data_IF_406109820446
#
_entry.id   IF_406109820446
#
_cell.length_a   1.000
_cell.length_b   1.000
_cell.length_c   1.000
_cell.angle_alpha   90.00
_cell.angle_beta   90.00
_cell.angle_gamma   90.00
#
_symmetry.space_group_name_H-M   'P 1'
#
loop_
_entity.id
_entity.type
_entity.pdbx_description
1 polymer ?
#
# COMPACT_ATOMS: atom_id res chain seq x y z
N UNK A 1 -19.25 41.41 15.63
CA UNK A 1 -17.70 40.98 15.96
C UNK A 1 -17.18 40.23 17.25
N UNK A 2 -17.16 38.85 16.83
CA UNK A 2 -17.28 38.02 18.39
C UNK A 2 -16.29 36.74 17.86
N UNK A 3 -14.79 36.92 18.01
CA UNK A 3 -13.89 36.22 17.83
C UNK A 3 -14.16 34.40 17.42
N UNK A 4 -14.41 33.80 15.96
CA UNK A 4 -14.41 32.70 15.68
C UNK A 4 -12.89 32.24 15.83
N UNK A 5 -11.89 32.77 15.55
CA UNK A 5 -10.39 32.73 15.29
C UNK A 5 -10.08 31.68 16.80
N UNK A 6 -10.82 32.33 17.69
CA UNK A 6 -10.39 31.81 19.40
C UNK A 6 -10.83 30.59 19.40
N UNK A 7 -11.49 30.13 19.38
CA UNK A 7 -12.39 28.91 19.18
C UNK A 7 -11.56 27.86 19.04
N UNK A 8 -11.35 27.24 17.57
CA UNK A 8 -10.71 27.17 16.34
C UNK A 8 -9.40 26.58 16.89
N UNK A 9 -8.66 27.88 17.32
CA UNK A 9 -7.30 27.55 17.97
C UNK A 9 -7.40 27.07 19.35
N UNK A 10 -8.50 26.86 20.39
CA UNK A 10 -8.65 26.63 21.81
C UNK A 10 -8.96 25.30 21.52
N UNK A 11 -9.62 24.63 20.52
CA UNK A 11 -9.99 23.33 20.02
C UNK A 11 -8.82 22.36 19.56
N UNK A 12 -8.16 23.21 19.03
CA UNK A 12 -6.86 22.50 18.36
C UNK A 12 -5.96 22.33 19.56
N UNK A 13 -5.82 23.31 20.18
CA UNK A 13 -4.71 23.38 21.42
C UNK A 13 -4.86 22.01 22.65
N UNK A 14 -6.19 21.93 22.49
CA UNK A 14 -6.83 20.76 23.44
C UNK A 14 -6.39 19.28 22.63
N UNK A 15 -6.86 19.47 21.78
CA UNK A 15 -6.26 18.33 20.50
C UNK A 15 -4.76 17.70 20.85
N UNK A 16 -3.90 19.15 20.63
CA UNK A 16 -2.55 18.62 20.47
C UNK A 16 -2.35 18.26 21.69
N UNK A 17 -2.93 18.99 22.93
CA UNK A 17 -2.83 18.21 24.47
C UNK A 17 -3.21 17.06 24.74
N UNK A 18 -4.01 16.60 24.07
CA UNK A 18 -4.83 15.25 24.31
C UNK A 18 -4.01 14.13 23.51
N UNK A 19 -3.43 14.55 22.34
CA UNK A 19 -2.58 13.56 21.37
C UNK A 19 -1.22 13.36 21.98
N UNK A 20 -0.63 14.26 22.75
CA UNK A 20 1.06 14.28 23.24
C UNK A 20 0.60 13.07 24.41
N UNK A 21 -0.70 13.71 25.29
CA UNK A 21 -0.55 13.00 26.84
C UNK A 21 -0.59 11.28 25.62
N UNK A 22 -1.45 10.99 24.75
CA UNK A 22 -1.41 9.39 24.01
C UNK A 22 -0.58 9.77 23.61
N UNK A 23 0.60 10.22 23.51
CA UNK A 23 1.94 9.52 22.55
C UNK A 23 2.79 9.49 23.36
N UNK A 24 2.82 10.19 24.81
CA UNK A 24 3.31 10.11 25.93
C UNK A 24 3.04 8.40 26.34
N UNK A 25 1.90 8.38 26.29
CA UNK A 25 0.82 7.15 27.43
C UNK A 25 0.88 5.73 26.51
N UNK A 26 1.06 5.96 25.24
CA UNK A 26 1.09 4.95 24.41
C UNK A 26 1.64 4.89 22.98
N UNK A 27 2.64 6.08 22.64
CA UNK A 27 3.26 5.95 21.80
C UNK A 27 4.59 5.57 21.39
N UNK A 28 5.15 4.91 23.02
CA UNK A 28 6.24 4.28 23.27
C UNK A 28 5.47 2.89 23.34
N UNK A 29 4.30 2.16 23.32
CA UNK A 29 3.97 1.12 23.30
C UNK A 29 4.53 0.09 22.13
N UNK A 30 4.77 0.26 20.92
CA UNK A 30 5.41 -0.39 19.89
C UNK A 30 6.90 -0.61 19.92
N UNK A 31 7.29 0.38 20.50
CA UNK A 31 9.21 0.60 20.67
C UNK A 31 9.41 -0.47 22.15
N UNK A 32 8.84 -0.50 23.06
CA UNK A 32 8.93 -1.39 24.04
C UNK A 32 8.27 -2.67 23.85
N UNK A 33 6.98 -2.55 22.76
CA UNK A 33 6.92 -4.42 22.37
C UNK A 33 7.94 -4.93 21.48
N UNK A 34 8.66 -4.11 21.11
CA UNK A 34 10.00 -4.47 19.84
C UNK A 34 11.04 -4.95 21.00
N UNK A 35 11.34 -3.86 21.71
CA UNK A 35 12.39 -4.39 23.11
C UNK A 35 11.98 -5.81 23.74
N UNK A 36 10.86 -5.64 24.76
CA UNK A 36 10.54 -6.66 25.13
C UNK A 36 10.69 -7.92 24.65
N UNK A 37 10.41 -8.29 23.18
CA UNK A 37 10.66 -9.48 21.79
C UNK A 37 11.91 -9.67 21.75
N UNK A 38 13.02 -8.75 21.67
CA UNK A 38 13.98 -9.14 21.04
C UNK A 38 14.57 -9.53 22.21
N UNK A 39 14.34 -8.93 24.12
CA UNK A 39 15.35 -9.38 25.16
C UNK A 39 14.71 -11.18 24.96
N UNK A 40 13.50 -11.20 24.92
CA UNK A 40 12.73 -12.86 25.28
C UNK A 40 13.57 -13.81 24.44
N UNK A 41 13.86 -13.38 22.69
CA UNK A 41 14.51 -14.09 22.03
C UNK A 41 15.76 -14.18 22.44
N UNK A 42 16.43 -13.16 22.99
CA UNK A 42 18.25 -13.24 23.97
C UNK A 42 17.83 -13.74 24.89
N UNK A 43 17.02 -14.62 25.36
CA UNK A 43 16.76 -15.05 26.63
C UNK A 43 16.49 -16.84 26.17
N UNK A 44 15.75 -16.87 24.82
CA UNK A 44 15.95 -18.09 24.34
C UNK A 44 17.24 -18.50 23.89
N UNK A 45 17.49 -17.80 23.33
CA UNK A 45 19.19 -17.73 22.42
C UNK A 45 19.71 -18.22 22.60
N UNK A 46 20.63 -17.54 23.95
CA UNK A 46 21.15 -17.66 25.53
C UNK A 46 20.94 -19.42 26.08
N UNK A 47 19.45 -19.52 25.99
CA UNK A 47 19.55 -21.00 26.54
C UNK A 47 19.81 -21.85 26.07
N UNK A 48 19.86 -21.71 24.62
CA UNK A 48 20.01 -22.92 23.43
C UNK A 48 21.62 -23.04 23.65
N UNK A 49 22.27 -22.30 24.19
CA UNK A 49 23.87 -22.42 24.23
C UNK A 49 24.31 -23.30 25.31
N UNK A 50 23.71 -23.79 26.73
CA UNK A 50 23.57 -24.30 27.56
C UNK A 50 22.43 -25.37 27.21
N UNK A 51 21.67 -25.76 26.76
CA UNK A 51 20.47 -26.61 26.45
C UNK A 51 20.33 -26.82 25.31
N UNK A 52 19.50 -27.79 24.80
CA UNK A 52 18.29 -28.12 23.55
C UNK A 52 16.92 -27.20 24.45
N UNK A 53 16.42 -26.81 23.25
CA UNK A 53 15.13 -26.15 23.54
C UNK A 53 13.52 -27.15 23.88
N UNK A 54 13.14 -27.16 24.21
CA UNK A 54 11.77 -27.82 24.39
C UNK A 54 10.97 -27.44 23.16
N UNK A 55 10.25 -28.23 22.89
CA UNK A 55 8.98 -28.08 21.95
C UNK A 55 8.29 -27.28 21.92
N UNK A 56 7.48 -26.18 22.86
CA UNK A 56 7.12 -25.31 23.42
C UNK A 56 7.90 -23.91 23.34
N UNK A 57 9.26 -24.00 23.36
CA UNK A 57 9.98 -22.95 23.70
C UNK A 57 10.27 -22.66 21.77
N UNK A 58 10.73 -23.66 21.36
CA UNK A 58 10.82 -23.66 19.86
C UNK A 58 9.55 -22.61 18.76
N UNK A 59 8.14 -22.85 19.48
CA UNK A 59 7.33 -22.13 18.88
C UNK A 59 6.79 -21.11 19.74
N UNK A 60 7.34 -20.72 20.82
CA UNK A 60 7.18 -19.35 21.23
C UNK A 60 8.32 -18.67 20.54
N UNK A 61 9.47 -19.01 20.00
CA UNK A 61 10.87 -18.64 19.68
C UNK A 61 9.93 -18.31 17.75
N UNK A 62 9.28 -19.10 17.19
CA UNK A 62 8.84 -18.35 16.35
C UNK A 62 7.91 -17.78 16.00
N UNK A 63 7.01 -17.75 16.93
CA UNK A 63 5.86 -16.72 17.34
C UNK A 63 6.58 -15.11 17.50
N UNK A 64 7.56 -15.52 18.52
CA UNK A 64 8.06 -14.19 18.77
C UNK A 64 9.17 -13.64 17.39
N UNK A 65 9.51 -14.34 16.80
CA UNK A 65 9.78 -13.85 15.58
C UNK A 65 9.17 -13.42 14.49
N UNK A 66 7.58 -13.58 14.30
CA UNK A 66 6.96 -13.25 13.52
C UNK A 66 6.31 -12.13 14.08
N UNK A 67 5.77 -11.63 15.18
CA UNK A 67 5.91 -10.75 15.80
C UNK A 67 6.10 -9.21 15.89
N UNK A 68 8.18 -9.86 16.35
CA UNK A 68 8.73 -8.97 16.44
C UNK A 68 9.23 -8.43 14.69
N UNK A 69 9.14 -9.14 13.38
CA UNK A 69 8.97 -8.58 12.32
C UNK A 69 7.84 -7.58 11.78
N UNK A 70 6.48 -7.94 11.91
CA UNK A 70 5.56 -7.23 11.99
C UNK A 70 5.52 -5.65 12.47
N UNK A 71 5.89 -5.85 14.14
CA UNK A 71 6.01 -4.50 14.67
C UNK A 71 7.26 -3.78 14.19
N UNK A 72 8.61 -4.07 13.50
CA UNK A 72 9.80 -3.62 12.97
C UNK A 72 8.64 -3.17 11.58
N UNK A 73 8.08 -3.66 10.79
CA UNK A 73 7.50 -3.39 9.49
C UNK A 73 6.37 -1.97 9.72
N UNK A 74 5.89 -1.82 10.87
CA UNK A 74 4.71 -1.01 10.61
C UNK A 74 5.95 -0.06 11.51
N UNK A 75 6.57 -0.05 12.13
CA UNK A 75 7.85 1.09 12.56
C UNK A 75 8.00 1.75 11.45
N UNK A 76 9.13 0.66 10.66
CA UNK A 76 9.23 1.34 9.29
C UNK A 76 8.22 2.13 8.29
N UNK A 77 7.09 1.85 8.54
CA UNK A 77 6.03 2.36 7.67
C UNK A 77 5.82 3.46 8.25
N UNK A 78 5.68 3.91 9.53
CA UNK A 78 5.27 4.80 10.69
C UNK A 78 7.41 6.13 9.84
N UNK A 79 8.14 5.25 10.34
CA UNK A 79 9.50 5.90 9.70
C UNK A 79 9.41 6.57 8.55
N UNK A 80 8.48 6.22 7.65
CA UNK A 80 8.89 6.64 6.13
C UNK A 80 7.81 7.86 6.28
N UNK A 81 6.31 7.58 6.35
CA UNK A 81 5.91 8.47 6.62
C UNK A 81 5.79 9.79 7.19
N UNK A 82 6.79 9.89 8.68
CA UNK A 82 7.48 11.35 9.41
C UNK A 82 8.39 12.30 8.44
N UNK A 83 9.19 11.54 7.51
CA UNK A 83 9.75 12.81 6.94
C UNK A 83 8.88 12.86 5.78
N UNK A 84 8.11 12.34 4.95
CA UNK A 84 6.82 13.23 4.27
C UNK A 84 6.01 13.92 5.13
N UNK A 85 5.65 13.87 6.34
CA UNK A 85 5.36 14.94 7.01
C UNK A 85 5.56 16.69 7.16
N UNK A 86 7.13 16.02 7.20
CA UNK A 86 7.82 17.11 7.98
C UNK A 86 8.34 18.22 6.75
N UNK A 87 8.56 16.68 5.45
CA UNK A 87 8.82 17.93 4.12
C UNK A 87 7.90 18.57 3.68
N UNK A 88 6.25 18.29 4.01
CA UNK A 88 5.31 19.17 3.66
C UNK A 88 5.04 20.15 4.59
N UNK A 89 5.68 20.12 5.68
CA UNK A 89 5.81 21.02 6.92
C UNK A 89 6.61 22.27 6.81
N UNK A 90 8.01 22.12 6.42
CA UNK A 90 9.15 23.19 6.43
C UNK A 90 9.60 23.59 5.21
N UNK A 91 9.06 22.59 3.77
CA UNK A 91 9.14 23.19 2.48
C UNK A 91 10.78 22.69 2.27
N UNK A 92 11.24 23.34 0.90
CA UNK A 92 12.80 23.21 0.95
C UNK A 92 13.90 23.18 1.62
N UNK A 93 13.66 23.96 2.46
CA UNK A 93 14.61 24.46 3.37
C UNK A 93 15.54 23.48 4.44
N UNK A 94 15.38 22.11 4.30
CA UNK A 94 15.91 21.27 5.19
C UNK A 94 17.10 20.39 4.66
N UNK A 95 18.33 20.93 3.54
CA UNK A 95 19.59 20.52 3.65
C UNK A 95 19.96 20.68 5.24
N UNK A 96 20.01 21.23 6.39
CA UNK A 96 20.76 21.22 7.45
C UNK A 96 20.25 20.33 7.98
N UNK A 97 18.96 19.42 8.12
CA UNK A 97 18.82 18.21 8.99
C UNK A 97 19.64 16.83 7.65
N UNK A 98 18.97 17.01 6.67
CA UNK A 98 20.05 15.53 5.79
C UNK A 98 21.92 15.84 6.46
N UNK A 99 22.13 16.85 6.21
CA UNK A 99 23.88 16.99 6.58
C UNK A 99 23.85 16.48 8.38
N UNK A 100 23.12 16.73 9.08
CA UNK A 100 23.02 16.10 10.58
C UNK A 100 22.59 14.88 10.49
N UNK A 101 21.35 14.21 10.14
CA UNK A 101 21.32 13.18 10.20
C UNK A 101 22.59 11.95 9.35
N UNK A 102 22.86 12.34 7.98
CA UNK A 102 24.05 12.09 7.82
C UNK A 102 25.80 11.82 8.38
N UNK A 103 25.93 12.96 9.75
CA UNK A 103 26.55 13.40 10.48
C UNK A 103 26.41 12.27 11.41
N UNK A 104 25.11 12.09 12.09
CA UNK A 104 25.03 11.08 13.07
C UNK A 104 25.02 9.67 13.13
N UNK A 105 25.02 9.38 11.58
CA UNK A 105 25.38 8.06 10.79
C UNK A 105 26.37 7.57 11.12
N UNK A 106 27.50 8.88 10.43
CA UNK A 106 28.66 8.26 9.90
C UNK A 106 29.37 8.47 11.57
N UNK A 107 29.04 9.19 12.42
CA UNK A 107 29.42 9.10 14.09
C UNK A 107 29.27 7.89 14.91
N UNK A 108 27.93 7.40 14.68
CA UNK A 108 27.56 5.58 14.84
C UNK A 108 28.51 4.55 14.35
N UNK A 109 29.41 4.99 13.25
CA UNK A 109 30.11 4.06 12.57
C UNK A 109 31.61 3.94 12.61
N UNK A 110 31.82 5.02 13.69
CA UNK A 110 33.70 4.80 14.14
C UNK A 110 33.68 4.32 15.08
N UNK A 111 34.66 3.01 14.83
CA UNK A 111 34.94 2.07 16.22
C UNK A 111 36.40 3.05 16.82
N UNK A 112 36.14 3.04 18.25
CA UNK A 112 37.08 4.18 18.23
C UNK A 112 38.51 2.89 18.82
N UNK A 113 38.42 1.72 19.26
CA UNK A 113 39.59 0.71 18.82
C UNK A 113 39.34 -0.72 18.85
N UNK A 114 40.03 -1.64 18.48
CA UNK A 114 39.68 -3.09 18.52
C UNK A 114 41.33 -3.72 19.02
N UNK A 115 40.25 -3.96 20.14
CA UNK A 115 41.33 -4.79 21.19
C UNK A 115 41.65 -6.52 20.81
N UNK A 116 42.52 -6.77 20.08
CA UNK A 116 42.35 -8.71 19.30
C UNK A 116 42.71 -9.42 20.65
N UNK A 117 42.04 -10.39 20.79
CA UNK A 117 42.79 -11.78 21.88
C UNK A 117 42.21 -12.74 20.82
N UNK A 118 43.07 -13.13 20.41
CA UNK A 118 43.77 -14.35 19.11
C UNK A 118 43.53 -15.51 19.76
N UNK A 119 42.15 -16.30 20.63
CA UNK A 119 42.41 -17.24 21.05
C UNK A 119 40.55 -17.84 21.91
N UNK A 120 40.65 -18.39 20.41
CA UNK A 120 39.67 -19.56 20.68
C UNK A 120 38.73 -19.86 19.05
N UNK A 121 39.19 -20.70 17.69
CA UNK A 121 38.23 -21.41 17.42
C UNK A 121 37.15 -22.05 18.02
N UNK A 122 35.66 -21.54 17.23
CA UNK A 122 34.99 -22.50 17.32
C UNK A 122 33.44 -21.71 17.35
N UNK A 123 32.55 -22.03 16.29
CA UNK A 123 31.16 -21.38 16.10
C UNK A 123 31.06 -20.49 16.03
N UNK A 124 30.73 -19.97 14.50
CA UNK A 124 29.59 -18.56 14.08
C UNK A 124 28.19 -18.79 14.18
N UNK A 125 27.76 -18.35 14.99
CA UNK A 125 26.13 -18.04 14.85
C UNK A 125 25.74 -17.13 14.43
N UNK A 126 24.76 -17.58 13.56
CA UNK A 126 24.43 -16.11 12.34
C UNK A 126 23.19 -15.83 12.58
N UNK A 127 22.98 -15.09 13.84
CA UNK A 127 21.30 -14.06 13.36
C UNK A 127 20.56 -14.30 12.57
N UNK A 128 19.68 -14.97 12.14
CA UNK A 128 18.88 -15.59 11.32
C UNK A 128 17.33 -14.20 10.89
N UNK A 129 17.85 -13.30 10.77
CA UNK A 129 17.03 -12.20 10.39
C UNK A 129 16.47 -11.83 8.89
N UNK A 130 16.49 -12.75 8.11
CA UNK A 130 16.43 -12.92 6.78
C UNK A 130 15.42 -14.14 6.43
N UNK A 131 14.78 -14.71 6.94
CA UNK A 131 14.15 -15.44 6.35
C UNK A 131 12.14 -15.24 6.41
N UNK A 132 11.82 -14.60 5.62
CA UNK A 132 11.09 -14.70 5.04
C UNK A 132 10.90 -13.85 3.36
N UNK A 133 11.41 -14.19 1.85
CA UNK A 133 11.27 -13.87 1.02
C UNK A 133 12.50 -14.71 0.11
N UNK A 134 12.83 -15.41 0.10
CA UNK A 134 13.98 -16.17 -0.92
C UNK A 134 14.21 -17.29 -0.74
N UNK A 135 13.58 -17.92 -2.02
CA UNK A 135 14.30 -19.63 -2.27
C UNK A 135 15.27 -18.88 -3.48
N UNK A 136 15.10 -17.89 -4.61
CA UNK A 136 15.91 -17.15 -5.83
C UNK A 136 16.44 -17.07 -4.91
N UNK A 137 17.19 -15.57 -4.28
CA UNK A 137 18.56 -15.19 -3.86
C UNK A 137 19.38 -16.15 -2.57
N UNK A 138 18.45 -16.57 -2.23
CA UNK A 138 19.14 -18.16 -1.11
C UNK A 138 19.88 -18.93 -2.08
N UNK A 139 19.03 -19.08 -3.44
CA UNK A 139 19.67 -19.95 -3.90
C UNK A 139 21.26 -19.41 -5.03
N UNK A 140 21.10 -18.13 -5.37
CA UNK A 140 22.34 -17.32 -5.79
C UNK A 140 22.87 -16.78 -4.88
N UNK A 141 22.78 -16.31 -3.45
CA UNK A 141 23.87 -16.56 -2.42
C UNK A 141 25.02 -17.91 -2.41
N UNK A 142 24.04 -18.77 -2.48
CA UNK A 142 24.85 -19.90 -2.60
C UNK A 142 25.82 -20.48 -3.32
N UNK A 143 24.54 -20.30 -4.69
CA UNK A 143 25.59 -20.63 -5.71
C UNK A 143 27.10 -19.58 -6.11
N UNK A 144 26.95 -18.54 -5.70
CA UNK A 144 27.75 -17.14 -5.66
C UNK A 144 29.35 -17.30 -4.57
N UNK A 145 28.64 -18.17 -3.64
CA UNK A 145 29.64 -18.49 -2.17
C UNK A 145 30.27 -19.64 -2.52
N UNK A 146 30.01 -20.45 -3.71
CA UNK A 146 30.88 -21.77 -4.73
C UNK A 146 31.81 -20.98 -5.53
N UNK A 147 31.44 -19.97 -6.02
CA UNK A 147 32.35 -19.50 -7.22
C UNK A 147 33.08 -18.28 -7.28
N UNK A 148 33.30 -17.28 -6.07
CA UNK A 148 33.93 -16.16 -6.02
C UNK A 148 35.74 -16.52 -5.02
N UNK A 149 36.47 -17.00 -5.29
CA UNK A 149 37.87 -16.44 -5.02
C UNK A 149 37.77 -15.11 -5.07
N UNK A 150 38.37 -14.71 -3.76
CA UNK A 150 39.19 -13.17 -3.87
C UNK A 150 38.97 -11.65 -3.74
N UNK A 151 37.66 -11.95 -2.84
CA UNK A 151 36.68 -11.15 -2.35
C UNK A 151 36.80 -11.31 -1.13
N UNK A 152 37.16 -10.00 -0.35
CA UNK A 152 36.98 -9.86 1.29
C UNK A 152 35.84 -9.92 0.87
N UNK A 153 35.50 -10.85 2.27
CA UNK A 153 33.76 -11.30 2.16
C UNK A 153 33.27 -10.63 2.38
N UNK A 154 32.98 -9.64 3.54
CA UNK A 154 32.18 -8.30 3.89
C UNK A 154 31.58 -7.48 2.59
N UNK A 155 32.53 -6.97 1.82
CA UNK A 155 32.41 -6.69 0.65
C UNK A 155 31.36 -6.66 -0.53
N UNK A 156 31.59 -8.54 -0.58
CA UNK A 156 30.32 -9.67 -1.56
C UNK A 156 29.57 -9.36 -1.16
N UNK A 157 29.44 -9.60 0.24
CA UNK A 157 28.05 -9.76 0.54
C UNK A 157 26.84 -8.26 0.70
N UNK A 158 27.61 -7.35 1.11
CA UNK A 158 27.07 -5.73 0.64
C UNK A 158 26.82 -5.70 -0.74
N UNK A 159 27.28 -6.01 -1.49
CA UNK A 159 27.42 -6.58 -2.94
C UNK A 159 26.03 -6.82 -3.62
N UNK A 160 26.13 -8.26 -2.74
CA UNK A 160 24.72 -9.38 -3.19
C UNK A 160 23.36 -8.77 -2.31
N UNK A 161 23.39 -7.95 -1.35
CA UNK A 161 22.55 -7.33 -0.93
C UNK A 161 21.88 -6.27 -2.04
N UNK A 162 22.93 -5.16 -2.60
CA UNK A 162 22.52 -4.08 -2.89
C UNK A 162 21.93 -4.74 -4.36
N UNK A 163 22.32 -5.73 -4.71
CA UNK A 163 22.24 -6.84 -6.32
C UNK A 163 20.58 -6.98 -5.98
N UNK A 164 20.43 -7.55 -5.03
CA UNK A 164 19.33 -8.13 -4.58
C UNK A 164 17.87 -7.21 -4.47
N UNK A 165 18.15 -5.79 -3.74
CA UNK A 165 17.61 -4.28 -3.46
C UNK A 165 17.17 -3.87 -4.92
N UNK A 166 18.51 -3.46 -6.08
CA UNK A 166 17.74 -3.37 -7.50
C UNK A 166 17.19 -4.44 -7.69
N UNK A 167 17.12 -5.58 -8.01
CA UNK A 167 16.84 -6.64 -8.97
C UNK A 167 14.93 -6.71 -8.14
N UNK A 168 14.60 -6.77 -6.77
CA UNK A 168 13.75 -6.25 -6.65
C UNK A 168 12.33 -5.20 -6.63
N UNK A 169 13.42 -3.97 -7.70
CA UNK A 169 12.65 -3.05 -7.97
C UNK A 169 12.50 -3.14 -9.26
N UNK A 170 13.28 -3.33 -9.71
CA UNK A 170 13.55 -3.95 -11.16
C UNK A 170 12.28 -4.82 -12.21
N UNK A 171 11.94 -5.70 -10.83
CA UNK A 171 11.27 -6.98 -11.15
C UNK A 171 9.87 -6.85 -10.44
N UNK A 172 9.40 -5.44 -9.76
CA UNK A 172 8.04 -5.55 -9.36
C UNK A 172 7.23 -5.38 -10.41
N UNK A 173 7.71 -4.56 -11.34
CA UNK A 173 6.40 -4.70 -11.97
C UNK A 173 5.33 -6.36 -12.60
N UNK A 174 6.39 -7.13 -12.53
CA UNK A 174 6.18 -8.87 -12.12
C UNK A 174 4.63 -8.87 -11.42
N UNK A 175 4.75 -8.15 -10.24
CA UNK A 175 3.51 -8.32 -9.16
C UNK A 175 2.30 -7.56 -9.62
N UNK A 176 2.51 -6.49 -10.26
CA UNK A 176 1.81 -5.92 -11.00
C UNK A 176 1.02 -6.33 -12.21
N UNK A 177 1.94 -6.55 -12.63
CA UNK A 177 1.21 -7.38 -13.87
C UNK A 177 0.77 -9.08 -13.75
N UNK A 178 0.81 -9.80 -12.61
CA UNK A 178 0.60 -10.94 -12.05
C UNK A 178 -1.11 -10.91 -11.76
N UNK A 179 -0.91 -9.58 -11.00
CA UNK A 179 -2.75 -9.24 -9.68
C UNK A 179 -3.13 -9.05 -11.29
N UNK A 180 -2.62 -8.12 -12.23
CA UNK A 180 -3.79 -7.77 -13.41
C UNK A 180 -4.25 -9.16 -14.16
N UNK A 181 -3.14 -10.14 -14.63
CA UNK A 181 -3.60 -11.41 -15.24
C UNK A 181 -4.80 -12.35 -13.83
N UNK A 182 -4.49 -12.16 -12.72
CA UNK A 182 -5.06 -12.86 -12.47
C UNK A 182 -7.01 -11.90 -12.30
N UNK A 183 -7.18 -10.81 -12.11
CA UNK A 183 -8.26 -10.03 -12.42
C UNK A 183 -8.77 -10.17 -13.62
N UNK A 184 -8.16 -10.83 -14.84
CA UNK A 184 -8.15 -10.67 -16.08
C UNK A 184 -8.79 -12.30 -16.31
N UNK A 185 -8.07 -13.08 -15.71
CA UNK A 185 -8.46 -14.56 -15.85
C UNK A 185 -9.83 -14.85 -14.39
N UNK A 186 -10.39 -13.47 -14.10
CA UNK A 186 -11.09 -14.05 -12.78
C UNK A 186 -11.33 -14.71 -11.53
N UNK A 187 -9.72 -15.01 -11.12
CA UNK A 187 -9.11 -15.41 -10.94
C UNK A 187 -9.56 -16.35 -8.57
N UNK A 188 -10.21 -14.77 -8.73
CA UNK A 188 -10.51 -14.40 -7.62
C UNK A 188 -12.09 -14.67 -7.24
N UNK A 189 -13.03 -14.35 -7.73
CA UNK A 189 -14.34 -14.80 -7.83
C UNK A 189 -14.49 -16.46 -8.00
N UNK A 190 -13.44 -17.10 -8.87
CA UNK A 190 -13.43 -18.42 -8.81
C UNK A 190 -13.17 -19.11 -7.48
N UNK A 191 -11.73 -18.78 -7.14
CA UNK A 191 -11.83 -19.16 -5.86
C UNK A 191 -12.68 -18.62 -4.55
N UNK A 192 -13.13 -17.56 -4.82
CA UNK A 192 -14.40 -17.34 -4.02
C UNK A 192 -15.49 -18.20 -4.36
N UNK A 193 -16.25 -18.34 -5.38
CA UNK A 193 -17.69 -18.95 -5.48
C UNK A 193 -17.29 -20.40 -5.15
N UNK A 194 -16.08 -21.06 -4.95
CA UNK A 194 -15.89 -22.28 -5.18
C UNK A 194 -16.10 -22.88 -3.51
N UNK A 195 -15.76 -21.46 -2.41
CA UNK A 195 -16.34 -21.77 -1.25
C UNK A 195 -15.76 -22.50 0.11
N UNK A 196 -14.50 -23.22 -0.55
CA UNK A 196 -13.41 -23.77 0.12
C UNK A 196 -12.32 -23.35 -0.35
N UNK A 197 -11.08 -24.08 0.43
CA UNK A 197 -9.60 -24.00 -0.18
C UNK A 197 -9.82 -24.89 -1.37
N UNK A 198 -9.56 -23.92 -2.55
CA UNK A 198 -9.10 -24.60 -3.67
C UNK A 198 -7.75 -25.13 -4.18
N UNK A 199 -7.50 -26.67 -4.57
CA UNK A 199 -6.26 -26.90 -5.29
C UNK A 199 -6.14 -26.12 -6.58
N UNK A 200 -4.76 -26.22 -7.41
CA UNK A 200 -4.14 -26.01 -7.96
C UNK A 200 -4.94 -26.65 -9.20
N UNK A 201 -5.74 -27.91 -9.48
CA UNK A 201 -5.99 -28.83 -10.22
C UNK A 201 -7.29 -28.32 -10.33
N UNK A 202 -8.19 -28.12 -9.83
CA UNK A 202 -9.46 -27.45 -9.34
C UNK A 202 -9.25 -25.84 -10.16
N UNK A 203 -8.81 -25.54 -9.64
CA UNK A 203 -8.51 -23.94 -10.24
C UNK A 203 -8.38 -23.91 -11.48
N UNK A 204 -7.23 -24.92 -12.20
CA UNK A 204 -6.98 -25.01 -13.63
C UNK A 204 -8.26 -25.57 -14.57
N UNK A 205 -8.88 -26.43 -13.95
CA UNK A 205 -9.82 -26.89 -14.46
C UNK A 205 -11.48 -25.86 -14.33
N UNK A 206 -11.43 -24.91 -13.33
CA UNK A 206 -12.62 -24.06 -13.23
C UNK A 206 -12.09 -22.60 -14.53
N UNK A 207 -10.98 -22.84 -15.46
CA UNK A 207 -10.46 -21.71 -15.99
C UNK A 207 -10.89 -21.79 -17.84
N UNK A 208 -11.94 -21.97 -17.80
CA UNK A 208 -12.52 -22.27 -19.27
C UNK A 208 -12.08 -21.87 -20.36
N UNK A 209 -11.18 -21.02 -20.33
CA UNK A 209 -10.42 -19.59 -21.41
C UNK A 209 -8.66 -20.74 -21.46
N UNK A 210 -8.60 -21.35 -20.58
CA UNK A 210 -7.19 -21.85 -20.41
C UNK A 210 -6.63 -22.36 -21.23
N UNK A 211 -5.44 -21.96 -22.47
CA UNK A 211 -5.03 -23.18 -22.98
C UNK A 211 -4.23 -24.38 -22.18
N UNK A 212 -4.27 -25.58 -22.39
CA UNK A 212 -4.30 -26.86 -22.16
C UNK A 212 -2.56 -27.15 -21.31
N UNK A 213 -1.79 -26.40 -22.65
CA UNK A 213 -0.52 -26.25 -22.59
C UNK A 213 0.50 -24.93 -21.36
N UNK A 214 -0.74 -24.26 -21.05
CA UNK A 214 -0.23 -23.07 -19.69
C UNK A 214 -0.64 -23.63 -18.50
N UNK A 215 -1.23 -24.33 -18.34
CA UNK A 215 -1.90 -25.23 -16.86
C UNK A 215 -0.95 -25.21 -15.94
N UNK A 216 0.33 -25.79 -15.91
CA UNK A 216 1.17 -25.24 -15.12
C UNK A 216 2.18 -24.27 -15.32
N UNK A 217 2.08 -23.48 -15.82
CA UNK A 217 2.21 -22.10 -15.29
C UNK A 217 1.37 -20.93 -14.30
N UNK A 218 0.08 -21.42 -14.68
CA UNK A 218 -0.92 -21.14 -13.50
C UNK A 218 -0.21 -21.33 -11.94
N UNK A 219 0.18 -22.51 -11.56
CA UNK A 219 1.16 -22.77 -10.32
C UNK A 219 1.87 -21.57 -10.30
N UNK A 220 2.69 -21.24 -11.38
CA UNK A 220 3.86 -20.00 -11.04
C UNK A 220 3.22 -18.60 -10.60
N UNK A 221 2.01 -18.72 -11.49
CA UNK A 221 1.22 -17.07 -11.48
C UNK A 221 0.48 -17.12 -9.40
N UNK A 222 0.07 -18.40 -9.20
CA UNK A 222 -0.39 -18.80 -7.87
C UNK A 222 0.64 -18.46 -6.89
N UNK A 223 1.70 -19.07 -7.13
CA UNK A 223 3.10 -18.30 -6.16
C UNK A 223 3.41 -17.05 -6.21
N UNK A 224 3.22 -16.23 -7.22
CA UNK A 224 3.51 -14.90 -7.52
C UNK A 224 2.60 -14.40 -6.11
N UNK A 225 1.31 -14.59 -6.45
CA UNK A 225 0.06 -13.98 -5.76
C UNK A 225 0.03 -14.29 -4.49
N UNK A 226 0.54 -15.39 -4.16
CA UNK A 226 0.08 -16.19 -2.46
C UNK A 226 1.45 -14.91 -1.59
N UNK A 227 2.64 -15.15 -2.49
CA UNK A 227 3.93 -14.45 -2.15
C UNK A 227 3.79 -13.14 -2.03
N UNK A 228 2.60 -12.37 -2.73
CA UNK A 228 1.98 -11.01 -2.76
C UNK A 228 0.70 -10.47 -1.90
N UNK A 229 0.75 -11.55 -0.62
CA UNK A 229 -0.38 -11.58 0.61
C UNK A 229 -1.90 -11.44 -0.03
N UNK A 230 -2.21 -11.57 -1.55
CA UNK A 230 -3.28 -11.78 -2.18
C UNK A 230 -4.14 -13.88 -1.92
N UNK A 231 -3.50 -14.54 -1.59
CA UNK A 231 -3.88 -15.66 -1.41
C UNK A 231 -2.63 -16.33 -0.20
N UNK A 232 -3.36 -17.00 0.29
CA UNK A 232 -2.98 -17.95 1.29
C UNK A 232 -2.99 -19.85 0.64
N UNK A 233 -2.33 -20.48 1.49
CA UNK A 233 -2.12 -21.69 1.36
C UNK A 233 -2.95 -22.09 2.44
N UNK A 234 -3.93 -23.37 2.20
CA UNK A 234 -4.35 -23.90 3.48
C UNK A 234 -4.09 -25.38 2.97
N UNK A 235 -3.88 -26.03 4.41
CA UNK A 235 -4.10 -27.67 3.97
C UNK A 235 -4.89 -27.66 4.14
N UNK A 236 -5.31 -28.75 3.40
CA UNK A 236 -6.94 -30.00 3.02
C UNK A 236 -6.54 -30.76 4.25
N UNK A 237 -8.05 -31.17 4.94
CA UNK A 237 -8.01 -32.31 5.80
C UNK A 237 -7.96 -33.87 5.09
N UNK A 238 -7.28 -33.54 4.36
CA UNK A 238 -7.99 -34.90 3.35
C UNK A 238 -6.16 -35.31 3.38
N UNK A 239 -6.12 -37.25 3.60
CA UNK A 239 -5.05 -37.96 4.16
C UNK A 239 -3.30 -37.87 2.77
N UNK A 240 -3.76 -36.94 2.14
CA UNK A 240 -2.63 -36.93 0.69
C UNK A 240 -1.98 -35.38 1.31
N UNK A 241 -2.01 -34.48 2.29
CA UNK A 241 -1.38 -33.43 2.63
C UNK A 241 -1.32 -32.39 1.41
N UNK A 242 -2.23 -32.03 0.70
CA UNK A 242 -2.62 -31.24 -0.08
C UNK A 242 -2.78 -29.97 -0.07
N UNK A 243 -2.42 -28.77 -0.36
CA UNK A 243 -2.81 -27.54 0.16
C UNK A 243 -3.46 -26.81 -0.88
N UNK A 244 -4.90 -26.51 -0.55
CA UNK A 244 -5.95 -25.37 -1.57
C UNK A 244 -5.19 -24.14 -1.40
N UNK A 245 -5.48 -22.88 -2.20
CA UNK A 245 -5.84 -21.79 -2.15
C UNK A 245 -7.34 -21.15 -1.76
N UNK A 246 -6.62 -19.71 -0.57
CA UNK A 246 -7.51 -19.15 -0.33
C UNK A 246 -7.81 -17.71 -0.45
N UNK A 247 -8.73 -16.93 0.05
CA UNK A 247 -8.31 -15.07 -0.06
C UNK A 247 -8.01 -15.16 1.16
N UNK A 248 -7.18 -14.24 1.03
CA UNK A 248 -6.43 -13.22 1.98
C UNK A 248 -7.44 -12.16 2.71
N UNK A 249 -7.53 -11.07 3.52
CA UNK A 249 -8.26 -10.20 3.51
C UNK A 249 -7.68 -9.02 2.73
N UNK A 250 -6.95 -8.95 1.97
CA UNK A 250 -6.45 -8.13 0.98
C UNK A 250 -7.13 -8.34 -0.49
N UNK A 251 -7.31 -9.70 -0.54
CA UNK A 251 -7.93 -9.58 -1.58
C UNK A 251 -9.59 -10.06 -1.92
N UNK A 252 -10.17 -9.54 -0.82
CA UNK A 252 -11.59 -10.08 -0.40
C UNK A 252 -12.50 -8.76 -1.21
N UNK A 253 -11.54 -7.25 -1.18
CA UNK A 253 -11.96 -6.04 -1.80
C UNK A 253 -11.93 -6.02 -3.17
N UNK A 254 -11.32 -7.26 -4.24
CA UNK A 254 -11.01 -7.22 -5.38
C UNK A 254 -12.44 -8.26 -5.78
N UNK A 255 -12.97 -9.05 -4.88
CA UNK A 255 -14.62 -9.43 -5.48
C UNK A 255 -15.72 -8.58 -5.65
N UNK A 256 -16.42 -9.11 -6.88
CA UNK A 256 -17.44 -8.42 -8.07
C UNK A 256 -18.34 -8.05 -7.09
N UNK A 257 -18.99 -8.82 -6.17
CA UNK A 257 -19.51 -8.36 -5.02
C UNK A 257 -19.93 -7.97 -3.69
N UNK A 258 -18.36 -7.31 -3.66
CA UNK A 258 -17.86 -6.83 -2.59
C UNK A 258 -18.37 -5.32 -2.37
N UNK A 259 -19.07 -4.31 -1.65
CA UNK A 259 -19.92 -3.15 -1.43
C UNK A 259 -18.40 -2.06 -1.64
N UNK A 260 -17.17 -2.75 -1.33
CA UNK A 260 -15.83 -1.88 -1.39
C UNK A 260 -15.23 -2.38 -2.44
N UNK A 261 -15.68 -2.99 -3.84
CA UNK A 261 -14.52 -3.94 -4.34
C UNK A 261 -13.47 -2.95 -5.22
N UNK A 262 -12.96 -2.63 -5.49
CA UNK A 262 -11.73 -1.45 -6.09
C UNK A 262 -10.69 -2.09 -7.66
N UNK A 263 -11.48 -3.45 -7.96
CA UNK A 263 -11.16 -3.82 -9.31
C UNK A 263 -11.20 -2.78 -10.35
N UNK A 264 -12.30 -2.28 -10.20
CA UNK A 264 -12.83 -0.77 -11.18
C UNK A 264 -11.72 0.07 -11.29
N UNK A 265 -10.99 0.15 -9.92
CA UNK A 265 -9.72 1.32 -9.84
C UNK A 265 -8.92 0.40 -10.76
N UNK A 266 -8.18 -0.49 -10.12
CA UNK A 266 -6.94 -1.58 -10.79
C UNK A 266 -6.78 -1.56 -11.81
N UNK A 267 -7.73 -2.16 -12.99
CA UNK A 267 -8.45 -1.80 -14.02
C UNK A 267 -7.69 -0.68 -15.19
N UNK A 268 -8.67 0.35 -14.32
CA UNK A 268 -8.13 1.91 -15.21
C UNK A 268 -6.78 1.85 -14.55
N UNK A 269 -6.41 1.64 -13.39
CA UNK A 269 -4.70 2.27 -13.59
C UNK A 269 -3.68 1.65 -14.51
N UNK A 270 -4.18 0.16 -14.49
CA UNK A 270 -3.31 -0.92 -14.83
C UNK A 270 -3.66 -1.21 -16.77
N UNK A 271 -5.01 0.44 -16.90
CA UNK A 271 -4.69 0.37 -18.42
C UNK A 271 -3.15 1.10 -19.28
N UNK A 272 -3.32 -0.07 -20.60
CA UNK A 272 -2.24 0.58 -21.47
C UNK A 272 -1.94 1.85 -21.64
N UNK A 273 -3.34 2.31 -21.47
CA UNK A 273 -3.21 3.55 -21.87
C UNK A 273 -2.75 4.88 -20.71
N UNK A 274 -2.81 4.44 -19.39
CA UNK A 274 -2.67 5.07 -18.13
C UNK A 274 -0.81 4.63 -18.03
N UNK A 275 -0.27 3.26 -18.32
CA UNK A 275 0.52 2.93 -18.32
C UNK A 275 2.01 3.00 -18.61
N UNK A 276 1.63 3.51 -20.29
CA UNK A 276 2.54 3.69 -21.15
C UNK A 276 3.53 5.35 -20.86
N UNK A 277 2.97 6.12 -20.24
CA UNK A 277 3.57 7.30 -19.85
C UNK A 277 4.83 7.28 -19.23
N UNK A 278 4.28 6.17 -18.17
CA UNK A 278 6.25 6.07 -17.45
C UNK A 278 6.96 5.83 -17.87
N UNK A 279 6.64 5.41 -19.41
CA UNK A 279 7.77 5.23 -20.07
C UNK A 279 8.58 6.22 -21.04
N UNK A 280 7.88 7.51 -20.76
CA UNK A 280 8.15 8.71 -21.58
C UNK A 280 8.45 9.99 -20.22
N UNK A 281 9.06 9.68 -18.93
CA UNK A 281 9.22 10.62 -18.28
C UNK A 281 10.63 10.83 -18.16
N UNK A 282 11.76 10.03 -18.77
CA UNK A 282 12.84 10.56 -18.97
C UNK A 282 12.71 11.77 -19.98
N UNK A 283 11.95 11.80 -21.36
CA UNK A 283 12.00 12.36 -22.22
C UNK A 283 10.93 14.15 -21.73
N UNK A 284 10.07 13.41 -20.99
CA UNK A 284 8.89 14.33 -20.06
C UNK A 284 9.83 15.62 -18.73
N UNK A 285 10.90 14.78 -18.83
CA UNK A 285 11.68 16.22 -18.24
C UNK A 285 12.92 17.05 -18.84
N UNK A 286 12.30 16.61 -20.21
CA UNK A 286 13.58 17.43 -21.44
C UNK A 286 12.63 18.34 -22.34
N UNK A 287 11.83 18.67 -21.85
CA UNK A 287 10.57 19.31 -22.21
C UNK A 287 9.49 19.99 -21.71
N UNK A 288 8.46 20.66 -22.26
CA UNK A 288 7.76 21.86 -21.34
C UNK A 288 6.79 21.09 -21.42
N UNK A 289 6.09 20.23 -21.75
CA UNK A 289 5.03 19.39 -21.82
C UNK A 289 4.51 19.33 -19.89
N UNK A 290 2.78 19.66 -19.73
CA UNK A 290 2.87 19.94 -18.20
C UNK A 290 2.50 18.42 -17.22
N UNK A 291 2.29 17.12 -18.29
CA UNK A 291 2.59 15.77 -17.85
C UNK A 291 3.16 14.78 -18.83
N UNK A 292 3.20 14.33 -17.84
CA UNK A 292 3.92 12.72 -19.01
C UNK A 292 2.86 12.11 -20.21
N UNK A 293 1.87 12.34 -19.55
CA UNK A 293 0.99 11.75 -20.07
C UNK A 293 0.69 12.67 -21.70
N UNK A 294 0.42 14.17 -21.89
CA UNK A 294 1.25 14.60 -23.02
C UNK A 294 2.24 14.34 -23.67
N UNK A 295 3.30 14.42 -23.18
CA UNK A 295 4.27 13.52 -23.75
C UNK A 295 4.37 12.32 -24.32
N UNK A 296 3.45 11.74 -24.34
CA UNK A 296 3.47 10.00 -24.60
C UNK A 296 2.30 10.58 -25.67
N UNK A 297 1.35 11.53 -25.94
CA UNK A 297 -0.04 11.43 -26.46
C UNK A 297 -0.05 12.13 -27.12
N UNK A 298 0.57 13.93 -27.06
CA UNK A 298 0.39 15.36 -27.73
C UNK A 298 -0.72 15.69 -27.45
N UNK A 299 -1.91 15.25 -26.03
CA UNK A 299 -2.85 15.97 -25.39
C UNK A 299 -2.99 15.39 -24.15
N UNK A 300 -3.96 16.47 -23.00
CA UNK A 300 -3.77 16.27 -21.86
C UNK A 300 -4.94 14.72 -22.14
N UNK A 301 -5.45 14.26 -20.83
CA UNK A 301 -5.52 13.22 -19.97
C UNK A 301 -7.07 13.09 -20.11
N UNK A 302 -7.72 14.57 -19.86
CA UNK A 302 -9.12 14.77 -19.72
C UNK A 302 -9.41 15.51 -21.59
N UNK A 303 -8.76 16.05 -22.40
CA UNK A 303 -9.32 15.75 -23.76
C UNK A 303 -8.60 14.15 -24.61
N UNK A 304 -7.76 13.38 -23.68
CA UNK A 304 -8.16 12.05 -24.03
C UNK A 304 -9.29 11.58 -23.96
N UNK A 305 -9.92 12.08 -23.04
CA UNK A 305 -11.23 10.91 -22.52
C UNK A 305 -12.50 11.65 -23.78
N UNK A 306 -12.14 13.29 -23.83
CA UNK A 306 -13.50 13.51 -24.82
C UNK A 306 -13.85 12.71 -26.02
N UNK A 307 -12.70 12.21 -26.48
CA UNK A 307 -12.44 11.20 -27.96
C UNK A 307 -12.45 9.58 -27.37
N UNK A 308 -12.73 9.46 -26.23
CA UNK A 308 -12.51 7.41 -25.60
C UNK A 308 -13.62 7.36 -24.61
N UNK A 309 -14.87 6.93 -25.28
CA UNK A 309 -16.11 6.65 -24.60
C UNK A 309 -15.53 5.32 -23.49
N UNK A 310 -14.85 4.79 -24.07
CA UNK A 310 -14.44 3.26 -23.71
C UNK A 310 -13.73 3.62 -22.41
N UNK A 311 -12.61 4.06 -22.68
CA UNK A 311 -11.61 4.37 -21.42
C UNK A 311 -12.38 5.76 -20.23
N UNK A 312 -12.98 6.45 -21.12
CA UNK A 312 -13.86 7.58 -20.05
C UNK A 312 -14.63 6.93 -18.94
N UNK A 313 -15.31 5.50 -19.70
CA UNK A 313 -15.94 4.94 -18.62
C UNK A 313 -15.47 4.05 -17.67
N UNK A 314 -14.19 3.35 -18.07
CA UNK A 314 -13.83 2.66 -17.35
C UNK A 314 -12.96 3.59 -15.77
N UNK A 315 -12.33 4.77 -16.35
CA UNK A 315 -12.16 5.48 -15.71
C UNK A 315 -12.82 6.28 -14.19
N UNK A 316 -13.87 6.47 -15.25
CA UNK A 316 -15.61 7.23 -13.87
C UNK A 316 -15.87 5.64 -13.03
N UNK A 317 -15.64 4.52 -13.15
CA UNK A 317 -15.72 3.31 -12.60
C UNK A 317 -14.97 3.50 -11.85
N UNK A 318 -13.51 3.38 -12.45
CA UNK A 318 -12.23 3.34 -11.50
C UNK A 318 -12.36 4.54 -10.16
N UNK A 319 -12.57 5.35 -10.39
CA UNK A 319 -13.29 6.83 -9.50
C UNK A 319 -13.72 6.42 -8.82
N UNK A 320 -15.24 5.68 -9.13
CA UNK A 320 -16.07 5.47 -8.36
C UNK A 320 -16.59 4.37 -6.98
N UNK A 321 -15.46 3.50 -7.51
CA UNK A 321 -15.03 2.22 -7.14
C UNK A 321 -14.21 2.27 -5.34
N UNK A 322 -12.88 3.23 -5.83
CA UNK A 322 -12.23 3.44 -4.67
C UNK A 322 -12.96 4.53 -4.06
N UNK A 323 -14.09 5.07 -4.34
CA UNK A 323 -14.98 5.83 -3.93
C UNK A 323 -15.55 5.41 -2.63
N UNK A 324 -16.01 4.48 -2.82
CA UNK A 324 -16.51 3.70 -1.91
C UNK A 324 -16.41 3.34 -0.48
N UNK A 325 -15.33 3.21 -0.44
CA UNK A 325 -14.78 2.53 0.79
C UNK A 325 -14.06 3.95 1.49
N UNK A 326 -13.54 4.99 1.17
CA UNK A 326 -13.51 6.87 1.52
C UNK A 326 -14.93 7.23 1.91
N UNK A 327 -15.65 7.06 1.10
CA UNK A 327 -17.00 7.55 1.55
C UNK A 327 -17.53 6.90 2.85
N UNK A 328 -17.37 5.63 2.34
CA UNK A 328 -18.08 4.88 3.91
C UNK A 328 -17.85 5.03 5.34
N UNK A 329 -16.09 5.67 5.37
CA UNK A 329 -15.35 5.94 6.42
C UNK A 329 -15.80 7.65 6.65
N UNK A 330 -15.72 8.17 5.50
CA UNK A 330 -15.69 9.22 5.88
C UNK A 330 -17.38 9.67 6.63
N UNK A 331 -18.30 8.94 6.35
CA UNK A 331 -19.78 9.14 6.80
C UNK A 331 -19.83 8.60 8.06
N UNK A 332 -19.56 7.43 8.26
CA UNK A 332 -19.32 6.55 9.94
C UNK A 332 -18.84 7.07 10.72
N UNK A 333 -17.15 7.82 10.50
CA UNK A 333 -15.99 8.21 11.17
C UNK A 333 -15.94 10.12 11.43
N UNK A 334 -16.72 10.43 10.44
CA UNK A 334 -16.24 11.93 10.17
C UNK A 334 -17.83 12.93 10.62
N UNK A 335 -18.65 11.93 11.10
CA UNK A 335 -20.11 13.15 11.22
C UNK A 335 -19.48 14.38 11.40
N UNK A 336 -19.14 14.47 12.82
CA UNK A 336 -18.62 16.12 13.02
C UNK A 336 -18.45 16.89 12.13
N UNK A 337 -17.44 16.42 11.54
CA UNK A 337 -17.12 17.58 10.15
C UNK A 337 -18.61 18.35 9.46
N UNK A 338 -19.50 17.66 9.52
CA UNK A 338 -20.58 17.48 8.27
C UNK A 338 -21.86 18.35 9.74
N UNK A 339 -21.55 18.29 10.56
CA UNK A 339 -22.28 18.78 11.78
C UNK A 339 -22.66 20.46 11.58
N UNK A 340 -24.14 20.91 11.79
CA UNK A 340 -24.34 22.39 11.13
C UNK A 340 -24.02 22.82 9.95
N UNK A 341 -23.81 22.31 8.54
CA UNK A 341 -23.76 22.69 7.61
C UNK A 341 -25.29 22.61 7.05
N UNK A 342 -25.59 23.45 6.27
CA UNK A 342 -26.79 23.50 5.40
C UNK A 342 -26.51 23.46 4.38
N UNK A 343 -25.78 23.54 3.36
CA UNK A 343 -25.05 23.31 2.39
C UNK A 343 -23.37 23.06 2.16
N UNK A 344 -23.17 22.17 1.11
CA UNK A 344 -22.34 21.43 1.04
C UNK A 344 -21.71 20.98 -0.56
N UNK A 345 -21.10 21.77 -1.84
CA UNK A 345 -20.45 21.49 -2.58
C UNK A 345 -19.20 20.58 -2.87
N UNK A 346 -19.62 19.18 -3.31
CA UNK A 346 -18.27 18.31 -4.14
C UNK A 346 -18.02 18.60 -5.37
N UNK A 347 -16.70 19.14 -5.56
CA UNK A 347 -16.30 20.15 -6.18
C UNK A 347 -15.27 18.95 -7.05
N UNK A 348 -15.29 18.23 -8.48
CA UNK A 348 -14.78 17.38 -9.08
C UNK A 348 -15.27 15.96 -8.11
N UNK A 349 -16.91 15.94 -8.04
CA UNK A 349 -16.80 15.02 -7.63
C UNK A 349 -18.24 14.07 -8.62
N UNK A 350 -17.46 13.86 -9.62
CA UNK A 350 -17.53 13.00 -10.97
C UNK A 350 -19.20 13.16 -11.31
N UNK A 351 -19.63 11.34 -11.01
CA UNK A 351 -21.32 10.80 -10.62
C UNK A 351 -21.79 10.90 -9.81
N UNK A 352 -21.04 11.68 -8.48
CA UNK A 352 -21.68 11.81 -6.96
C UNK A 352 -21.64 10.71 -6.22
N UNK A 353 -21.00 9.91 -6.15
CA UNK A 353 -21.21 8.78 -5.20
C UNK A 353 -20.41 9.60 -3.68
N UNK A 354 -19.80 10.04 -3.92
CA UNK A 354 -19.74 10.60 -2.50
C UNK A 354 -20.52 11.63 -1.81
N UNK A 355 -21.14 12.39 -2.48
CA UNK A 355 -22.16 13.56 -2.22
C UNK A 355 -23.44 13.11 -2.07
N UNK A 356 -23.61 12.10 -2.72
CA UNK A 356 -24.89 10.76 -2.84
C UNK A 356 -25.14 10.58 -1.22
N UNK A 357 -23.82 9.71 -0.56
CA UNK A 357 -23.79 9.12 0.89
C UNK A 357 -24.20 9.98 1.63
N UNK A 358 -23.49 11.55 1.57
CA UNK A 358 -23.73 12.06 2.60
C UNK A 358 -24.82 13.05 2.01
N UNK A 359 -25.23 13.24 1.41
CA UNK A 359 -26.87 13.54 1.14
C UNK A 359 -27.90 12.44 1.68
N UNK A 360 -27.99 11.49 1.61
CA UNK A 360 -28.39 9.94 2.28
C UNK A 360 -28.05 9.97 4.06
N UNK A 361 -27.10 10.58 4.50
CA UNK A 361 -26.32 10.85 5.88
C UNK A 361 -27.14 12.07 6.25
N UNK A 362 -27.33 12.83 5.76
CA UNK A 362 -27.88 14.51 5.83
C UNK A 362 -28.95 14.87 5.41
N UNK A 363 -30.31 14.65 5.63
CA UNK A 363 -30.97 14.72 4.64
C UNK A 363 -31.32 16.07 4.35
N UNK A 364 -31.13 17.17 5.58
CA UNK A 364 -31.52 18.43 5.92
C UNK A 364 -30.08 19.56 5.12
N UNK A 365 -29.04 18.65 4.89
CA UNK A 365 -27.92 19.43 3.85
C UNK A 365 -28.22 19.55 2.60
N UNK A 366 -28.39 20.59 1.86
CA UNK A 366 -27.92 20.46 0.50
C UNK A 366 -27.04 20.19 -0.08
N UNK A 367 -26.55 19.15 -0.79
CA UNK A 367 -25.65 18.75 -1.33
C UNK A 367 -25.25 19.08 -3.11
N UNK A 368 -24.14 19.74 -3.22
CA UNK A 368 -24.21 19.78 -5.13
C UNK A 368 -22.89 19.13 -5.58
N UNK A 369 -23.04 18.27 -6.11
CA UNK A 369 -21.65 17.95 -7.37
C UNK A 369 -21.79 18.75 -8.63
N UNK A 370 -20.71 19.22 -8.06
CA UNK A 370 -19.95 20.12 -9.40
C UNK A 370 -19.18 19.71 -10.45
N UNK A 371 -18.82 19.17 -11.20
CA UNK A 371 -18.02 18.37 -12.09
C UNK A 371 -18.03 19.17 -13.57
N UNK A 372 -17.24 18.90 -14.54
CA UNK A 372 -17.61 19.58 -16.16
C UNK A 372 -19.00 19.18 -17.12
N UNK A 373 -19.26 19.94 -17.96
CA UNK A 373 -20.83 19.70 -18.22
C UNK A 373 -20.93 18.37 -18.94
N UNK A 374 -19.82 17.80 -19.40
CA UNK A 374 -19.80 16.80 -20.00
C UNK A 374 -19.76 15.23 -19.18
N UNK A 375 -19.46 15.81 -17.72
CA UNK A 375 -19.68 14.43 -17.02
C UNK A 375 -20.89 14.46 -15.82
N UNK A 376 -21.58 15.54 -15.80
CA UNK A 376 -22.93 15.54 -15.11
C UNK A 376 -24.27 15.55 -15.88
N UNK A 377 -23.53 15.89 -17.37
CA UNK A 377 -24.83 16.16 -18.36
C UNK A 377 -25.68 14.23 -18.23
N UNK A 378 -26.90 14.46 -18.05
CA UNK A 378 -27.91 13.28 -18.26
C UNK A 378 -28.02 12.87 -16.90
N UNK A 379 -27.41 13.29 -15.92
CA UNK A 379 -27.39 13.08 -14.37
C UNK A 379 -28.47 13.58 -13.52
N UNK A 380 -29.22 12.40 -12.83
CA UNK A 380 -30.82 13.75 -12.12
C UNK A 380 -29.99 13.13 -11.20
N UNK A 381 -30.28 14.43 -10.21
CA UNK A 381 -30.41 15.11 -9.00
C UNK A 381 -31.44 13.82 -7.83
N UNK A 382 -31.63 13.99 -6.91
CA UNK A 382 -32.50 13.63 -5.59
C UNK A 382 -32.98 14.47 -4.73
N UNK A 383 -33.93 14.54 -3.95
CA UNK A 383 -34.26 15.26 -2.68
C UNK A 383 -33.47 16.61 -2.61
N UNK A 384 -32.21 16.24 -1.85
CA UNK A 384 -31.38 17.47 -1.24
C UNK A 384 -29.98 17.00 -2.27
N UNK A 385 -29.68 16.91 -3.07
CA UNK A 385 -29.08 16.56 -3.96
C UNK A 385 -28.74 16.99 -5.29
N UNK A 386 -27.90 18.00 -5.70
CA UNK A 386 -28.04 18.35 -7.51
C UNK A 386 -26.69 18.42 -7.87
N UNK A 387 -26.97 18.23 -9.07
CA UNK A 387 -26.07 18.37 -9.95
C UNK A 387 -26.01 19.53 -10.95
N UNK A 388 -24.48 20.07 -11.28
CA UNK A 388 -23.63 21.32 -11.37
C UNK A 388 -22.95 21.43 -12.30
N UNK A 389 -22.95 21.64 -13.89
CA UNK A 389 -21.78 21.86 -14.69
C UNK A 389 -21.23 23.03 -14.71
N UNK A 390 -19.69 22.74 -14.85
CA UNK A 390 -19.06 24.25 -14.32
C UNK A 390 -17.57 23.91 -14.74
N UNK A 391 -16.54 25.27 -14.74
CA UNK A 391 -15.36 24.85 -14.34
C UNK A 391 -14.69 25.49 -13.58
N UNK A 392 -14.34 24.57 -12.46
CA UNK A 392 -13.65 25.08 -10.88
C UNK A 392 -12.93 25.94 -11.37
N UNK A 393 -12.13 26.17 -12.19
CA UNK A 393 -11.05 27.48 -12.26
C UNK A 393 -11.49 28.72 -12.56
N UNK A 394 -13.14 28.48 -12.88
CA UNK A 394 -13.60 29.77 -12.93
C UNK A 394 -14.30 30.28 -12.32
N UNK A 395 -15.49 29.24 -11.75
CA UNK A 395 -16.49 29.67 -10.80
C UNK A 395 -17.18 28.31 -10.27
N UNK A 396 -18.02 28.31 -9.13
CA UNK A 396 -18.50 27.12 -8.55
C UNK A 396 -19.33 27.42 -7.80
N UNK A 397 -20.19 26.77 -6.97
CA UNK A 397 -21.60 27.27 -6.72
C UNK A 397 -20.95 27.49 -5.09
N UNK A 398 -21.60 28.60 -4.27
CA UNK A 398 -21.51 28.55 -3.03
C UNK A 398 -22.37 27.67 -2.02
N UNK A 399 -21.68 27.27 -0.67
CA UNK A 399 -22.02 26.57 -0.02
C UNK A 399 -20.97 26.50 1.49
N UNK A 400 -21.56 26.06 1.81
CA UNK A 400 -21.25 26.30 3.68
C UNK A 400 -19.70 25.67 3.75
N UNK A 401 -19.47 24.77 2.63
CA UNK A 401 -18.29 23.74 2.98
C UNK A 401 -18.45 23.28 1.39
N UNK A 402 -17.05 23.31 1.12
CA UNK A 402 -16.83 22.65 0.08
C UNK A 402 -15.62 21.25 0.14
N UNK A 403 -16.32 20.26 -0.57
CA UNK A 403 -15.42 18.81 -0.67
C UNK A 403 -14.19 19.01 -1.87
N UNK A 404 -13.28 18.39 -1.54
CA UNK A 404 -12.28 18.03 -2.64
C UNK A 404 -11.43 16.61 -2.52
N UNK A 405 -11.96 15.57 -2.71
CA UNK A 405 -12.01 14.27 -2.32
C UNK A 405 -10.42 14.00 -3.20
N UNK A 406 -10.36 14.21 -4.28
CA UNK A 406 -9.10 13.31 -5.20
C UNK A 406 -8.74 14.59 -6.80
N UNK A 407 -8.75 15.80 -6.18
CA UNK A 407 -8.51 16.33 -7.37
C UNK A 407 -6.77 17.08 -6.93
N UNK A 408 -5.92 17.00 -5.63
CA UNK A 408 -4.67 17.34 -5.73
C UNK A 408 -3.61 16.53 -5.42
N UNK A 409 -3.38 15.93 -6.69
CA UNK A 409 -2.23 15.49 -6.49
C UNK A 409 -1.43 15.91 -7.79
#
# INVERSE_FOLDING_TARGET
>A
MGCLRGKTTVKLRKLKGALKKWNVDDGNILEKRIIEREDRIKEIDEATEQRKLTELEMDELKQLNIELWEAMKFKESIWRQKPRMTWLREGDANNAFFHRAVKIKAKRKMVYSIESDMSKAGTVVFSLAEKKGNEMASSLAIAAKMNMGNANGEDAIEALQAQAHIWRHAFNFVSFMSLKCALDLGIFDIIHDHGKPMTITELVAALQMLNPTKACDIYRLMRILVHSDFFARQKLDNAAQEEGYVLTNSSRILLKNNPFCITPTLKATMDPIITKPWSFLGTWFQNDDHTPFATAYGKTLWDYFTHDPQLKDLINDGLASDSQLVTSVLVDKCKGAFEGLNSLVDVGGGTGTTAKAIADTFPLMECTVFDLPNIVSGLQGSKNLKYVGGNMFEAFPTADAILLKVKLY
#
